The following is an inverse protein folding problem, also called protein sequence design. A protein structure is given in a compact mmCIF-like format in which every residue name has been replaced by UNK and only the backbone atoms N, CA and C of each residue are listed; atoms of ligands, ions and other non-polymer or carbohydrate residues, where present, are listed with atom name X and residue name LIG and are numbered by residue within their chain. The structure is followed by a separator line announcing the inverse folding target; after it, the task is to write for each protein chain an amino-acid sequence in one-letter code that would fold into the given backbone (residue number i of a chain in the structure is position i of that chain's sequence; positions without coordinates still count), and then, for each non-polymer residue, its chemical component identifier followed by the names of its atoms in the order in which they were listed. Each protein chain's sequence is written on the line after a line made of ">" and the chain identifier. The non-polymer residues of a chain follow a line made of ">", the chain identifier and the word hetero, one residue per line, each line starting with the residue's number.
data_IF_804606983857
#
_entry.id   IF_804606983857
#
_cell.length_a   1.000
_cell.length_b   1.000
_cell.length_c   1.000
_cell.angle_alpha   90.00
_cell.angle_beta   90.00
_cell.angle_gamma   90.00
#
_symmetry.space_group_name_H-M   'P 1'
#
loop_
_entity.id
_entity.type
_entity.pdbx_description
1 polymer ?
#
# COMPACT_ATOMS: atom_id res chain seq x y z
N UNK A 1 -20.85 -0.41 16.51
CA UNK A 1 -20.30 -0.64 15.40
C UNK A 1 -19.49 -1.18 15.29
N UNK A 2 -19.34 -2.53 14.84
CA UNK A 2 -18.53 -3.21 14.87
C UNK A 2 -17.29 -2.52 13.36
N UNK A 3 -16.07 -2.14 13.33
CA UNK A 3 -15.43 -1.41 12.32
C UNK A 3 -14.67 -2.14 11.26
N UNK A 4 -14.48 -3.67 11.69
CA UNK A 4 -14.27 -4.74 11.01
C UNK A 4 -14.94 -4.78 10.17
N UNK A 5 -16.80 -5.21 10.71
CA UNK A 5 -17.71 -5.52 9.53
C UNK A 5 -17.93 -4.38 8.44
N UNK A 6 -18.05 -3.59 9.04
CA UNK A 6 -18.02 -2.12 8.13
C UNK A 6 -17.53 -1.95 7.12
N UNK A 7 -16.04 -2.24 7.70
CA UNK A 7 -15.16 -2.57 6.24
C UNK A 7 -15.12 -3.63 5.32
N UNK A 8 -15.57 -4.90 5.63
CA UNK A 8 -15.58 -6.03 4.58
C UNK A 8 -17.16 -5.59 4.27
N UNK A 9 -18.06 -5.35 4.34
CA UNK A 9 -19.10 -5.10 3.82
C UNK A 9 -18.44 -3.76 2.52
N UNK A 10 -18.24 -2.75 2.98
CA UNK A 10 -17.55 -2.42 2.00
C UNK A 10 -16.11 -2.66 1.05
N UNK A 11 -15.70 -3.80 1.22
CA UNK A 11 -14.92 -4.50 1.02
C UNK A 11 -14.85 -5.70 0.35
N UNK A 12 -15.96 -6.66 0.03
CA UNK A 12 -16.40 -8.01 -0.23
C UNK A 12 -15.41 -8.75 -0.43
N UNK A 13 -14.62 -8.54 -1.32
CA UNK A 13 -13.78 -9.22 -1.87
C UNK A 13 -12.85 -9.75 -1.00
N UNK A 14 -12.29 -9.21 0.19
CA UNK A 14 -11.14 -8.99 1.44
C UNK A 14 -11.96 -10.61 1.83
N UNK A 15 -13.18 -10.80 1.83
CA UNK A 15 -13.93 -11.99 2.58
C UNK A 15 -13.18 -13.03 2.02
N UNK A 16 -12.69 -13.65 0.98
CA UNK A 16 -11.94 -14.60 0.76
C UNK A 16 -10.81 -15.23 1.30
N UNK A 17 -10.21 -13.90 1.91
CA UNK A 17 -8.93 -14.38 2.62
C UNK A 17 -9.20 -14.98 3.88
N UNK A 18 -8.36 -15.93 4.29
CA UNK A 18 -8.97 -16.65 6.14
C UNK A 18 -8.48 -15.52 6.92
N UNK A 19 -7.50 -15.05 6.42
CA UNK A 19 -7.20 -13.45 8.37
C UNK A 19 -8.36 -12.47 8.09
N UNK A 20 -9.41 -12.04 7.35
CA UNK A 20 -10.30 -11.65 6.92
C UNK A 20 -11.72 -12.32 7.56
N UNK A 21 -11.37 -13.77 7.33
CA UNK A 21 -12.64 -14.53 7.86
C UNK A 21 -12.25 -14.62 9.35
N UNK A 22 -11.87 -15.26 9.30
CA UNK A 22 -11.27 -15.07 11.37
C UNK A 22 -11.33 -13.76 11.76
N UNK A 23 -11.31 -12.63 11.16
CA UNK A 23 -11.24 -11.07 11.61
C UNK A 23 -12.87 -10.64 11.54
N UNK A 24 -13.62 -11.42 11.00
CA UNK A 24 -15.25 -11.14 11.07
C UNK A 24 -15.77 -11.67 11.95
N UNK A 25 -15.33 -12.90 12.79
CA UNK A 25 -15.82 -14.04 13.33
C UNK A 25 -15.77 -13.41 14.40
N UNK A 26 -16.85 -13.17 15.58
CA UNK A 26 -17.16 -12.56 16.56
C UNK A 26 -16.88 -13.53 17.52
N UNK A 27 -16.36 -14.82 17.38
CA UNK A 27 -16.21 -15.93 18.37
C UNK A 27 -14.82 -15.59 18.80
N UNK A 28 -14.31 -15.17 18.10
CA UNK A 28 -12.41 -14.62 18.59
C UNK A 28 -12.72 -13.46 19.26
N UNK A 29 -11.79 -13.59 20.18
CA UNK A 29 -11.07 -12.34 20.50
C UNK A 29 -9.75 -11.56 19.80
N UNK A 30 -9.94 -10.59 18.99
CA UNK A 30 -8.96 -9.88 18.44
C UNK A 30 -8.84 -9.06 18.60
N UNK A 31 -7.45 -9.00 18.52
CA UNK A 31 -6.81 -7.96 19.71
C UNK A 31 -6.32 -6.51 18.44
N UNK A 32 -6.07 -5.64 18.88
CA UNK A 32 -5.41 -4.36 17.94
C UNK A 32 -4.23 -4.42 17.01
N UNK A 33 -3.45 -5.65 17.67
CA UNK A 33 -2.64 -5.91 17.12
C UNK A 33 -2.41 -6.55 15.58
N UNK A 34 -3.60 -7.86 16.01
CA UNK A 34 -3.62 -8.39 14.68
C UNK A 34 -4.59 -7.80 13.84
N UNK A 35 -5.50 -7.23 13.97
CA UNK A 35 -6.06 -6.24 12.91
C UNK A 35 -5.12 -5.16 12.79
N UNK A 36 -4.14 -4.73 13.06
CA UNK A 36 -3.25 -3.54 12.68
C UNK A 36 -2.44 -4.71 11.67
N UNK A 37 -1.69 -5.67 11.77
CA UNK A 37 -1.02 -6.56 10.79
C UNK A 37 -1.90 -7.04 9.73
N UNK A 38 -3.06 -7.45 9.87
CA UNK A 38 -3.92 -8.31 8.54
C UNK A 38 -4.02 -6.15 7.57
N UNK A 39 -4.35 -5.50 8.68
CA UNK A 39 -4.84 -4.52 7.65
C UNK A 39 -3.25 -3.60 7.29
N UNK A 40 -2.09 -3.87 7.44
CA UNK A 40 -1.07 -3.20 6.93
C UNK A 40 -0.73 -4.13 5.73
N UNK A 41 -1.01 -5.19 5.57
CA UNK A 41 -0.66 -6.41 4.38
C UNK A 41 -1.52 -5.18 3.23
N UNK A 42 -2.87 -5.01 3.23
CA UNK A 42 -3.54 -4.71 2.19
C UNK A 42 -3.89 -3.31 2.02
N UNK A 43 -3.35 -1.81 2.99
CA UNK A 43 -3.40 -0.96 2.90
C UNK A 43 -2.53 -0.21 1.46
N UNK A 44 -1.54 -1.21 1.29
CA UNK A 44 -1.44 -0.36 -0.27
C UNK A 44 -2.08 -0.52 -1.66
N UNK A 45 -3.61 -1.14 -1.68
CA UNK A 45 -4.13 -1.83 -2.12
C UNK A 45 -5.44 -0.73 -2.99
N UNK A 46 -5.07 -0.20 -3.88
CA UNK A 46 -5.85 0.84 -4.48
C UNK A 46 -7.56 1.19 -4.03
N UNK A 47 -8.23 -0.37 -4.22
CA UNK A 47 -9.47 -0.39 -3.85
C UNK A 47 -9.73 0.20 -2.64
N UNK A 48 -8.90 -0.79 -1.48
CA UNK A 48 -8.61 -0.60 0.28
C UNK A 48 -8.49 0.09 0.89
N UNK A 49 -7.65 1.15 0.79
CA UNK A 49 -6.61 2.21 1.33
C UNK A 49 -8.05 3.43 1.86
N UNK A 50 -8.42 4.29 1.05
CA UNK A 50 -9.52 4.92 1.10
C UNK A 50 -10.63 4.23 2.29
N UNK A 51 -11.39 2.96 2.10
CA UNK A 51 -12.25 2.48 3.41
C UNK A 51 -11.79 1.83 4.37
N UNK A 52 -10.25 1.36 4.53
CA UNK A 52 -9.76 1.32 5.53
C UNK A 52 -9.44 2.54 6.65
N UNK A 53 -9.21 3.69 5.88
CA UNK A 53 -8.34 5.10 6.87
C UNK A 53 -10.22 5.30 7.08
N UNK A 54 -11.29 5.22 6.23
CA UNK A 54 -12.50 5.34 6.98
C UNK A 54 -13.18 4.79 8.17
N UNK A 55 -12.61 3.35 7.86
CA UNK A 55 -13.29 2.79 9.32
C UNK A 55 -12.14 2.49 10.42
N UNK A 56 -10.97 2.50 9.78
CA UNK A 56 -10.10 2.62 11.09
C UNK A 56 -9.27 3.85 11.27
N UNK A 57 -9.46 5.17 11.00
CA UNK A 57 -9.09 6.19 11.29
C UNK A 57 -8.61 6.22 12.65
N UNK A 58 -8.86 5.63 13.99
CA UNK A 58 -8.32 5.27 15.30
C UNK A 58 -7.06 4.54 15.56
N UNK A 59 -7.13 3.67 14.75
CA UNK A 59 -5.80 3.00 14.98
C UNK A 59 -4.88 2.96 12.96
N UNK A 60 -5.14 4.13 12.44
CA UNK A 60 -4.82 4.63 10.96
C UNK A 60 -2.98 4.67 11.61
N UNK A 61 -2.46 5.59 12.32
CA UNK A 61 -1.25 6.07 12.76
C UNK A 61 -0.83 4.09 13.18
N UNK A 62 -0.89 3.65 13.17
CA UNK A 62 -0.57 1.98 13.60
C UNK A 62 0.06 1.34 12.20
N UNK A 63 -1.63 1.54 11.88
CA UNK A 63 -1.48 0.49 10.31
C UNK A 63 -0.70 1.17 9.24
N UNK A 64 -0.60 2.45 9.01
CA UNK A 64 0.87 3.09 8.18
C UNK A 64 2.18 3.09 8.93
N UNK A 65 1.79 3.14 9.72
CA UNK A 65 3.75 2.95 10.75
C UNK A 65 4.27 1.08 10.51
N UNK A 66 3.11 -0.09 10.55
CA UNK A 66 3.18 -1.02 10.29
C UNK A 66 3.30 -1.38 8.20
N UNK A 67 2.95 -0.42 7.74
CA UNK A 67 2.81 -0.62 6.54
C UNK A 67 4.48 -0.16 5.82
N UNK A 68 4.89 0.74 6.54
CA UNK A 68 5.71 1.30 6.24
C UNK A 68 7.30 0.66 6.61
N UNK A 69 7.08 0.07 7.55
CA UNK A 69 8.12 -1.07 8.45
C UNK A 69 8.48 -2.36 7.52
N UNK A 70 7.25 -2.76 6.81
CA UNK A 70 6.97 -4.21 5.79
C UNK A 70 7.85 -2.99 4.81
N UNK A 71 7.82 -2.05 4.01
CA UNK A 71 8.14 -1.42 2.90
C UNK A 71 9.19 -1.40 3.04
N UNK A 72 10.19 -0.67 4.18
CA UNK A 72 11.40 -0.68 4.85
C UNK A 72 12.42 -1.96 4.78
N UNK A 73 11.72 -3.71 5.17
CA UNK A 73 12.15 -4.45 5.14
C UNK A 73 12.37 -5.13 3.43
N UNK A 74 11.64 -4.53 2.96
CA UNK A 74 11.76 -4.79 1.38
C UNK A 74 12.93 -4.04 0.85
N UNK A 75 12.70 -2.92 1.26
CA UNK A 75 13.76 -2.17 0.25
C UNK A 75 15.50 -2.12 0.72
N UNK A 76 15.39 -3.13 1.77
CA UNK A 76 16.69 -3.44 2.40
C UNK A 76 17.55 -4.57 1.72
N UNK A 77 16.59 -5.29 0.96
CA UNK A 77 16.86 -6.60 0.66
C UNK A 77 17.40 -6.46 -1.17
N UNK A 78 16.14 -5.20 -1.71
CA UNK A 78 16.19 -4.83 -2.86
C UNK A 78 16.76 -3.38 -3.85
N UNK A 79 17.87 -2.81 -2.94
CA UNK A 79 18.41 -1.77 -3.02
C UNK A 79 18.98 -1.56 -4.42
N UNK A 80 19.06 -2.93 -5.28
CA UNK A 80 19.69 -2.78 -6.81
C UNK A 80 18.92 -2.88 -7.81
N UNK A 81 17.06 -2.96 -7.65
CA UNK A 81 16.24 -3.22 -9.08
C UNK A 81 15.18 -2.35 -9.22
N UNK A 82 15.23 -1.15 -9.06
CA UNK A 82 14.44 -0.33 -9.38
C UNK A 82 14.45 -0.20 -11.39
N UNK A 83 14.46 -0.93 -11.99
CA UNK A 83 14.44 -0.88 -13.15
C UNK A 83 13.06 -0.81 -13.73
N UNK A 84 12.66 -0.41 -15.08
CA UNK A 84 11.30 -0.11 -15.52
C UNK A 84 10.94 -1.41 -16.34
N UNK A 85 10.31 -1.96 -15.37
CA UNK A 85 9.48 -2.86 -15.99
C UNK A 85 8.12 -3.09 -16.64
N UNK A 86 7.49 -2.25 -17.61
CA UNK A 86 5.60 -1.60 -18.56
C UNK A 86 5.52 -3.32 -19.02
N UNK A 87 4.60 -3.79 -17.58
CA UNK A 87 3.73 -4.75 -18.20
C UNK A 87 2.27 -4.94 -17.49
N UNK A 88 1.16 -5.37 -17.95
CA UNK A 88 0.31 -5.05 -17.91
C UNK A 88 -1.01 -4.77 -16.42
N UNK A 89 -1.84 -4.71 -16.36
CA UNK A 89 -2.92 -4.19 -15.24
C UNK A 89 -2.83 -5.68 -14.40
N UNK A 90 -2.73 -6.24 -13.84
CA UNK A 90 -2.78 -7.24 -12.88
C UNK A 90 -3.69 -7.19 -11.99
N UNK A 91 -4.42 -8.31 -11.74
CA UNK A 91 -5.50 -8.83 -10.90
C UNK A 91 -5.11 -8.43 -9.37
N UNK A 92 -5.39 -6.81 -8.67
CA UNK A 92 -4.94 -7.41 -7.05
C UNK A 92 -5.86 -8.30 -6.21
N UNK A 93 -7.08 -8.22 -7.32
CA UNK A 93 -7.88 -9.02 -6.21
C UNK A 93 -8.13 -10.07 -5.60
N UNK A 94 -6.98 -10.54 -5.73
CA UNK A 94 -6.47 -12.07 -5.54
C UNK A 94 -5.35 -11.86 -4.55
N UNK A 95 -4.52 -10.99 -4.54
CA UNK A 95 -3.66 -10.72 -4.08
C UNK A 95 -3.56 -10.20 -2.76
N UNK A 96 -3.40 -11.10 -1.12
CA UNK A 96 -3.43 -10.65 0.31
C UNK A 96 -2.71 -9.02 0.44
N UNK A 97 -0.90 -9.61 0.06
CA UNK A 97 -0.07 -8.83 0.11
C UNK A 97 0.68 -7.91 -0.56
N UNK A 98 -0.13 -6.71 -1.10
CA UNK A 98 0.32 -6.28 -2.22
C UNK A 98 2.13 -6.08 -2.16
N UNK A 99 2.39 -5.71 -0.98
CA UNK A 99 3.55 -5.59 -0.42
C UNK A 99 4.62 -6.42 -1.23
N UNK A 100 4.09 -7.61 -0.55
CA UNK A 100 5.26 -9.24 -1.07
C UNK A 100 4.73 -9.38 -2.37
N UNK A 101 3.72 -9.13 -2.73
CA UNK A 101 3.68 -9.40 -4.62
C UNK A 101 4.21 -8.67 -5.93
N UNK A 102 4.70 -7.42 -5.47
CA UNK A 102 4.99 -6.13 -6.44
C UNK A 102 6.96 -6.81 -6.19
N UNK A 103 7.43 -7.08 -4.85
CA UNK A 103 8.65 -7.62 -4.55
C UNK A 103 9.27 -8.76 -4.85
N UNK A 104 7.97 -10.17 -4.50
CA UNK A 104 8.38 -11.61 -5.69
C UNK A 104 8.43 -11.26 -6.97
N UNK A 105 7.90 -9.67 -7.68
CA UNK A 105 7.58 -9.81 -8.93
C UNK A 105 8.90 -8.75 -9.63
N UNK A 106 9.86 -8.36 -8.45
CA UNK A 106 10.98 -7.38 -9.35
C UNK A 106 9.81 -6.31 -9.27
N UNK A 107 8.99 -5.68 -9.14
CA UNK A 107 8.19 -4.02 -9.64
C UNK A 107 8.46 -3.47 -8.64
N UNK A 108 9.56 -3.17 -8.10
CA UNK A 108 9.78 -2.34 -6.59
C UNK A 108 9.80 -0.80 -7.22
N UNK A 109 9.82 -0.42 -8.67
CA UNK A 109 9.03 0.71 -9.08
C UNK A 109 7.42 1.35 -9.09
N UNK A 110 6.91 0.22 -8.78
CA UNK A 110 5.20 -0.18 -8.79
C UNK A 110 5.07 0.09 -7.74
N UNK A 111 5.69 -0.79 -7.46
CA UNK A 111 5.33 -0.81 -5.29
C UNK A 111 5.34 0.74 -5.13
N UNK A 112 6.54 1.41 -5.39
CA UNK A 112 6.72 3.03 -4.76
C UNK A 112 6.01 3.49 -5.06
N UNK A 113 5.23 2.98 -6.34
CA UNK A 113 3.99 4.32 -7.09
C UNK A 113 2.74 4.22 -5.82
N UNK A 114 2.74 2.56 -5.63
CA UNK A 114 1.47 2.26 -4.87
C UNK A 114 1.24 3.12 -3.90
N UNK A 115 2.60 2.56 -3.01
CA UNK A 115 3.19 3.48 -2.15
C UNK A 115 2.41 4.67 -1.64
N UNK A 116 3.19 5.55 -3.07
CA UNK A 116 3.13 7.20 -2.81
C UNK A 116 1.66 7.29 -2.96
N UNK A 117 0.26 6.83 -4.31
CA UNK A 117 -0.59 6.77 -4.36
C UNK A 117 -1.44 6.76 -2.99
N UNK A 118 -1.35 5.67 -2.43
CA UNK A 118 -1.87 5.07 -0.82
C UNK A 118 -1.73 6.49 0.22
N UNK A 119 -0.31 6.74 0.23
CA UNK A 119 0.15 7.94 1.15
C UNK A 119 -0.27 9.10 0.98
N UNK A 120 -0.44 9.53 -0.24
CA UNK A 120 -1.71 10.64 -0.88
C UNK A 120 -2.95 10.98 0.01
N UNK A 121 -3.64 9.58 -0.80
CA UNK A 121 -5.08 9.55 0.17
C UNK A 121 -5.40 9.17 1.01
N UNK A 122 -4.14 8.72 2.00
CA UNK A 122 -4.38 8.64 3.61
C UNK A 122 -3.92 10.07 4.30
N UNK A 123 -3.20 10.50 3.57
CA UNK A 123 -2.41 12.24 3.78
C UNK A 123 -4.28 13.20 3.88
N UNK A 124 -4.81 12.79 2.79
CA UNK A 124 -6.18 13.63 2.50
C UNK A 124 -7.49 13.39 3.32
N UNK A 125 -7.36 11.63 4.14
CA UNK A 125 -8.28 11.91 4.94
C UNK A 125 -7.47 11.64 6.47
N UNK A 126 -6.80 11.68 6.48
CA UNK A 126 -5.73 12.14 8.09
C UNK A 126 -4.46 12.49 7.67
N UNK A 127 -4.23 13.96 7.81
CA UNK A 127 -3.10 15.36 7.46
C UNK A 127 -1.87 14.21 8.50
N UNK A 128 -2.67 14.34 10.06
CA UNK A 128 -1.62 13.69 11.36
C UNK A 128 -1.17 12.74 10.90
N UNK A 129 -1.09 11.85 9.81
CA UNK A 129 -0.09 10.61 9.24
C UNK A 129 1.07 11.05 8.55
N UNK A 130 1.05 12.11 8.17
CA UNK A 130 2.37 12.81 7.64
C UNK A 130 3.76 12.78 8.34
N UNK A 131 4.23 12.32 9.79
CA UNK A 131 5.28 11.92 10.25
C UNK A 131 5.85 10.83 10.16
N UNK A 132 4.44 9.42 9.80
CA UNK A 132 5.02 8.43 9.45
C UNK A 132 4.87 7.89 8.49
N UNK A 133 4.45 8.93 7.38
CA UNK A 133 4.31 8.84 6.21
C UNK A 133 6.07 9.43 5.68
N UNK A 134 6.10 10.72 6.04
CA UNK A 134 8.25 10.97 5.62
C UNK A 134 9.05 10.21 6.02
N UNK A 135 8.52 9.06 7.56
CA UNK A 135 10.03 7.62 7.11
C UNK A 135 9.91 6.88 6.21
N UNK A 136 9.12 6.49 5.23
CA UNK A 136 9.18 6.07 4.13
C UNK A 136 10.20 6.41 3.25
N UNK A 137 10.22 7.85 3.14
CA UNK A 137 11.09 8.97 2.02
C UNK A 137 12.06 9.09 2.76
N UNK A 138 12.98 8.49 3.91
CA UNK A 138 14.05 8.72 4.26
C UNK A 138 14.84 7.54 3.92
N UNK A 139 14.31 6.63 3.06
CA UNK A 139 15.17 5.58 2.45
C UNK A 139 14.62 4.80 0.78
N UNK A 140 13.35 5.87 0.24
CA UNK A 140 13.03 5.95 -0.71
C UNK A 140 13.33 7.08 -1.85
N UNK A 141 13.64 6.90 -3.20
CA UNK A 141 13.40 7.99 -4.23
C UNK A 141 12.03 9.14 -3.76
N UNK A 142 12.19 10.47 -4.13
CA UNK A 142 11.12 10.86 -4.06
C UNK A 142 9.84 10.78 -4.45
N UNK A 143 8.83 10.86 -4.54
CA UNK A 143 7.33 10.63 -5.68
C UNK A 143 7.79 10.48 -6.95
N UNK A 144 6.84 9.78 -7.44
CA UNK A 144 7.14 9.88 -9.10
C UNK A 144 8.72 10.37 -9.38
N UNK A 145 9.37 9.93 -9.62
CA UNK A 145 10.91 9.48 -10.29
C UNK A 145 10.55 8.99 -11.69
N UNK A 146 10.16 8.00 -11.52
CA UNK A 146 9.63 7.96 -13.29
C UNK A 146 9.51 8.59 -14.50
N UNK A 147 8.46 9.99 -13.96
CA UNK A 147 8.01 11.13 -14.75
C UNK A 147 9.10 12.18 -14.52
N UNK A 148 10.24 12.21 -13.32
CA UNK A 148 11.04 12.66 -13.82
C UNK A 148 12.44 12.54 -14.20
N UNK A 149 12.31 10.91 -14.61
CA UNK A 149 13.55 10.66 -15.53
C UNK A 149 13.13 10.16 -17.15
N UNK A 150 12.00 10.30 -17.14
CA UNK A 150 11.19 10.14 -18.30
C UNK A 150 11.58 11.38 -19.22
N UNK A 151 11.02 12.85 -18.52
CA UNK A 151 11.16 14.06 -19.06
C UNK A 151 12.95 14.34 -19.61
N UNK A 152 13.58 13.93 -19.62
CA UNK A 152 14.92 13.97 -19.09
C UNK A 152 15.91 12.58 -20.33
N UNK A 153 14.74 11.91 -21.02
CA UNK A 153 15.77 11.27 -22.29
C UNK A 153 15.42 11.84 -23.56
N UNK A 154 16.35 12.21 -23.95
CA UNK A 154 16.83 12.81 -25.13
C UNK A 154 15.83 12.38 -26.60
N UNK A 155 15.42 11.18 -26.33
CA UNK A 155 15.32 10.12 -27.13
C UNK A 155 13.39 10.39 -27.59
N UNK A 156 13.05 10.68 -26.50
CA UNK A 156 11.71 11.41 -26.66
C UNK A 156 11.32 12.55 -27.18
N UNK A 157 12.21 13.50 -27.00
CA UNK A 157 12.06 14.63 -27.38
C UNK A 157 11.49 15.20 -28.89
N UNK A 158 11.95 13.83 -29.85
CA UNK A 158 11.85 14.07 -31.10
C UNK A 158 10.48 13.89 -31.95
N UNK A 159 9.31 13.79 -30.91
CA UNK A 159 8.00 13.21 -31.84
C UNK A 159 6.70 14.15 -30.91
N UNK A 160 6.98 15.58 -31.35
CA UNK A 160 5.68 16.48 -31.41
C UNK A 160 6.22 17.13 -32.21
N UNK A 161 5.37 17.20 -33.61
CA UNK A 161 5.13 18.23 -34.70
C UNK A 161 6.32 18.25 -35.52
#
# INVERSE_FOLDING_TARGET
>A
MDTTKTFLDRCPELRSFPQFDSLANERDIVTEEEVVKVLGEVFLHPNYTIPLMGCFRPIARKVVDKAVGLLWHLGKSNANDMSVEVEEEEDLNEVVSVIEHYNQAGRGLDLHELACLAFCCALDLAPFLLGSILKYFEFTPPPFERISKEGKNPWLCGKVC
#
